data_IF_922014753755
#
_entry.id   IF_922014753755
#
_cell.length_a   1.000
_cell.length_b   1.000
_cell.length_c   1.000
_cell.angle_alpha   90.00
_cell.angle_beta   90.00
_cell.angle_gamma   90.00
#
_symmetry.space_group_name_H-M   'P 1'
#
loop_
_entity.id
_entity.type
_entity.pdbx_description
1 polymer ?
#
# COMPACT_ATOMS: atom_id res chain seq x y z
N UNK A 1 19.14 -19.23 2.82
CA UNK A 1 20.16 -20.79 3.77
C UNK A 1 19.56 -20.49 5.52
N UNK A 2 18.60 -21.35 5.71
CA UNK A 2 18.11 -21.21 7.65
C UNK A 2 19.40 -20.79 8.30
N UNK A 3 19.28 -20.00 9.09
CA UNK A 3 20.53 -19.20 10.02
C UNK A 3 20.69 -20.45 10.71
N UNK A 4 22.29 -20.56 11.17
CA UNK A 4 22.65 -21.37 12.30
C UNK A 4 21.90 -21.18 13.86
N UNK A 5 21.95 -21.80 14.19
CA UNK A 5 21.59 -22.03 15.37
C UNK A 5 22.17 -21.70 16.96
N UNK A 6 22.56 -21.23 17.94
CA UNK A 6 23.68 -21.41 18.95
C UNK A 6 23.23 -22.77 19.65
N UNK A 7 24.37 -23.07 19.94
CA UNK A 7 24.32 -24.59 20.57
C UNK A 7 23.57 -24.79 21.90
N UNK A 8 23.39 -23.63 22.81
CA UNK A 8 22.53 -23.15 23.75
C UNK A 8 21.02 -23.19 23.52
N UNK A 9 20.63 -22.61 22.07
CA UNK A 9 19.18 -22.94 21.72
C UNK A 9 18.59 -24.18 21.11
N UNK A 10 20.06 -24.41 20.18
CA UNK A 10 19.96 -26.00 19.71
C UNK A 10 19.10 -27.57 20.67
N UNK A 11 20.12 -26.72 21.84
CA UNK A 11 19.69 -27.92 23.05
C UNK A 11 18.53 -27.52 23.70
N UNK A 12 17.88 -26.66 23.70
CA UNK A 12 16.57 -26.55 24.26
C UNK A 12 15.84 -26.46 23.61
N UNK A 13 15.74 -26.77 22.29
CA UNK A 13 14.95 -27.16 21.26
C UNK A 13 14.96 -28.37 21.32
N UNK A 14 15.81 -29.38 21.06
CA UNK A 14 16.29 -30.75 21.14
C UNK A 14 15.59 -31.06 22.77
N UNK A 15 15.58 -30.01 24.02
CA UNK A 15 15.05 -31.02 24.86
C UNK A 15 16.32 -31.37 25.81
N UNK A 16 17.52 -31.12 25.41
CA UNK A 16 18.45 -31.85 25.80
C UNK A 16 19.81 -31.06 27.04
N UNK A 17 20.12 -31.20 27.48
CA UNK A 17 21.48 -30.73 28.10
C UNK A 17 22.63 -30.39 26.93
N UNK A 18 23.04 -29.09 27.02
CA UNK A 18 24.20 -28.50 25.95
C UNK A 18 25.63 -29.66 25.80
N UNK A 19 26.05 -30.15 26.75
CA UNK A 19 26.79 -30.97 27.23
C UNK A 19 26.72 -31.93 26.46
N UNK A 20 25.43 -32.63 26.57
CA UNK A 20 25.04 -34.16 25.82
C UNK A 20 24.57 -33.31 24.18
N UNK A 21 24.48 -32.37 23.54
CA UNK A 21 24.46 -32.19 22.30
C UNK A 21 25.70 -31.94 21.83
N UNK A 22 26.46 -30.99 22.45
CA UNK A 22 28.44 -31.33 22.01
C UNK A 22 28.90 -32.62 21.90
N UNK A 23 28.33 -33.31 22.76
CA UNK A 23 29.06 -35.06 22.59
C UNK A 23 28.39 -35.68 21.34
N UNK A 24 27.47 -35.24 21.52
CA UNK A 24 26.79 -36.28 20.28
C UNK A 24 27.09 -35.67 18.68
N UNK A 25 26.97 -34.44 18.85
CA UNK A 25 28.08 -33.56 17.51
C UNK A 25 29.14 -34.03 17.39
N UNK A 26 30.22 -34.05 18.51
CA UNK A 26 31.60 -34.98 18.25
C UNK A 26 31.55 -36.20 17.36
N UNK A 27 30.13 -37.03 18.44
CA UNK A 27 30.51 -38.46 17.99
C UNK A 27 29.84 -38.50 16.28
N UNK A 28 29.41 -37.13 15.81
CA UNK A 28 28.35 -37.17 14.62
C UNK A 28 29.46 -37.17 13.34
N UNK A 29 30.30 -36.52 13.80
CA UNK A 29 31.38 -35.79 13.20
C UNK A 29 31.02 -34.47 12.33
N UNK A 30 30.26 -33.83 12.99
CA UNK A 30 29.27 -32.46 12.47
C UNK A 30 29.65 -31.39 13.28
N UNK A 31 30.59 -30.69 11.95
CA UNK A 31 31.23 -29.29 12.87
C UNK A 31 30.72 -28.40 13.51
N UNK A 32 30.91 -27.75 14.56
CA UNK A 32 30.70 -26.24 15.39
C UNK A 32 31.55 -25.14 15.23
N UNK A 33 30.95 -24.55 14.07
CA UNK A 33 31.38 -23.29 13.61
C UNK A 33 30.99 -22.22 14.05
N UNK A 34 32.03 -21.27 15.48
CA UNK A 34 31.67 -20.06 16.45
C UNK A 34 30.70 -20.50 16.95
N UNK A 35 30.56 -21.52 17.63
CA UNK A 35 29.44 -22.28 18.57
C UNK A 35 28.19 -21.85 17.89
N UNK A 36 27.70 -22.32 16.56
CA UNK A 36 26.62 -22.55 16.22
C UNK A 36 26.45 -23.59 15.08
N UNK A 37 25.47 -24.30 15.14
CA UNK A 37 24.85 -25.80 14.81
C UNK A 37 23.80 -24.80 13.24
N UNK A 38 24.06 -25.65 12.33
CA UNK A 38 23.03 -25.51 11.05
C UNK A 38 22.01 -26.47 11.63
N UNK A 39 20.71 -26.05 11.39
CA UNK A 39 19.51 -26.45 11.77
C UNK A 39 19.39 -27.70 11.12
N UNK A 40 19.86 -28.41 9.46
CA UNK A 40 20.10 -29.38 8.75
C UNK A 40 20.49 -30.45 9.61
N UNK A 41 21.83 -29.85 10.63
CA UNK A 41 22.80 -31.15 11.40
C UNK A 41 21.35 -31.30 12.50
N UNK A 42 21.19 -29.99 12.95
CA UNK A 42 19.94 -30.34 14.09
C UNK A 42 19.50 -31.41 14.07
N UNK A 43 18.12 -31.75 12.56
CA UNK A 43 17.36 -32.40 12.06
C UNK A 43 18.18 -33.67 11.87
N UNK A 44 19.20 -34.35 11.48
CA UNK A 44 19.72 -35.06 11.41
C UNK A 44 19.92 -36.02 12.65
N UNK A 45 20.24 -35.32 13.47
CA UNK A 45 20.43 -35.92 14.92
C UNK A 45 19.29 -36.24 15.75
N UNK A 46 18.20 -35.00 15.71
CA UNK A 46 16.88 -35.30 15.95
C UNK A 46 15.95 -35.55 15.12
N UNK A 47 16.03 -36.50 14.47
CA UNK A 47 14.87 -36.26 13.17
C UNK A 47 13.05 -36.42 13.32
N UNK A 48 13.08 -36.23 14.89
CA UNK A 48 11.24 -36.18 15.63
C UNK A 48 11.45 -34.70 16.39
N UNK A 49 12.35 -34.02 15.74
CA UNK A 49 12.39 -32.57 16.57
C UNK A 49 11.25 -31.33 15.66
N UNK A 50 10.13 -31.08 16.40
CA UNK A 50 9.25 -30.29 15.68
C UNK A 50 9.51 -28.95 15.63
N UNK A 51 10.32 -28.09 14.81
CA UNK A 51 10.74 -27.08 14.77
C UNK A 51 9.44 -26.01 15.10
N UNK A 52 8.08 -25.89 15.09
CA UNK A 52 7.02 -25.12 14.40
C UNK A 52 6.44 -24.73 15.92
N UNK A 53 6.86 -25.11 17.16
CA UNK A 53 6.05 -24.66 18.41
C UNK A 53 6.95 -23.96 19.26
N UNK A 54 7.73 -23.24 18.74
CA UNK A 54 8.49 -22.05 19.53
C UNK A 54 7.79 -21.02 18.94
N UNK A 55 6.87 -20.23 19.61
CA UNK A 55 5.95 -18.34 19.69
C UNK A 55 6.79 -17.67 19.72
N UNK A 56 8.27 -17.81 19.98
CA UNK A 56 8.99 -16.88 19.51
C UNK A 56 9.81 -17.19 18.01
N UNK A 57 9.97 -18.40 17.91
CA UNK A 57 10.57 -18.65 16.38
C UNK A 57 9.75 -17.75 15.13
N UNK A 58 8.51 -18.31 15.33
CA UNK A 58 6.96 -17.61 14.77
C UNK A 58 6.79 -16.16 14.60
N UNK A 59 7.10 -15.58 15.96
CA UNK A 59 7.27 -14.11 15.93
C UNK A 59 8.44 -13.61 15.48
N UNK A 60 9.96 -14.04 15.48
CA UNK A 60 10.78 -13.49 14.86
C UNK A 60 10.99 -13.98 12.97
N UNK A 61 10.25 -15.18 12.69
CA UNK A 61 9.94 -15.74 11.26
C UNK A 61 8.87 -14.25 10.98
N UNK A 62 8.18 -13.88 11.48
CA UNK A 62 6.71 -12.70 11.45
C UNK A 62 7.79 -11.24 11.05
N UNK A 63 8.57 -11.14 12.60
CA UNK A 63 9.40 -9.99 12.15
C UNK A 63 10.67 -9.71 10.70
N UNK A 64 10.62 -10.37 10.35
CA UNK A 64 11.74 -10.93 9.50
C UNK A 64 10.81 -10.64 8.01
N UNK A 65 9.83 -11.12 7.88
CA UNK A 65 8.47 -11.49 7.07
C UNK A 65 8.34 -9.98 7.11
N UNK A 66 8.07 -8.98 7.98
CA UNK A 66 7.55 -7.88 7.86
C UNK A 66 9.15 -6.66 7.68
N UNK A 67 9.81 -7.64 8.03
CA UNK A 67 11.33 -7.02 7.43
C UNK A 67 12.33 -6.93 6.28
N UNK A 68 10.87 -7.76 5.62
CA UNK A 68 11.50 -7.54 4.00
C UNK A 68 11.56 -5.65 3.51
N UNK A 69 12.55 -5.48 2.90
CA UNK A 69 13.00 -4.21 2.37
C UNK A 69 11.92 -3.69 1.54
N UNK A 70 11.04 -2.39 1.59
CA UNK A 70 10.18 -2.38 0.60
C UNK A 70 10.82 -2.82 -0.64
N UNK A 71 10.39 -3.44 -1.71
CA UNK A 71 11.17 -3.73 -2.55
C UNK A 71 11.11 -2.27 -3.42
N UNK A 72 12.26 -2.31 -4.03
CA UNK A 72 12.45 -1.18 -5.17
C UNK A 72 11.88 -0.81 -6.50
N UNK A 73 11.23 0.15 -6.39
CA UNK A 73 10.17 0.60 -7.06
C UNK A 73 9.96 -0.33 -8.88
N UNK A 74 11.42 -0.97 -8.97
CA UNK A 74 11.34 -1.85 -10.40
C UNK A 74 9.79 -2.91 -10.26
N UNK A 75 9.64 -3.78 -8.95
CA UNK A 75 9.23 -4.77 -9.20
C UNK A 75 7.20 -4.57 -8.86
N UNK A 76 7.04 -3.30 -8.37
CA UNK A 76 5.77 -2.71 -7.84
C UNK A 76 4.59 -2.50 -8.24
N UNK A 77 4.89 -2.64 -9.99
CA UNK A 77 4.19 -1.83 -10.76
C UNK A 77 3.20 -2.33 -10.70
N UNK A 78 3.15 -4.28 -11.00
CA UNK A 78 2.05 -5.15 -10.77
C UNK A 78 1.24 -5.86 -9.77
N UNK A 79 -0.09 -5.59 -9.92
CA UNK A 79 -0.52 -6.19 -8.68
C UNK A 79 -0.71 -7.39 -7.80
N UNK A 80 -0.80 -8.03 -6.80
CA UNK A 80 -0.39 -9.02 -6.22
C UNK A 80 -1.04 -9.89 -7.16
N UNK A 81 -0.97 -11.47 -7.24
CA UNK A 81 -1.52 -11.89 -8.28
C UNK A 81 -2.93 -12.43 -8.10
N UNK A 82 -3.48 -12.51 -6.32
CA UNK A 82 -4.57 -12.43 -5.89
C UNK A 82 -5.56 -11.03 -6.46
N UNK A 83 -4.94 -10.22 -6.26
CA UNK A 83 -5.86 -8.61 -6.59
C UNK A 83 -5.96 -9.49 -8.01
N UNK A 84 -4.83 -9.41 -8.80
CA UNK A 84 -5.42 -8.92 -10.22
C UNK A 84 -6.46 -10.00 -10.94
N UNK A 85 -6.10 -11.85 -9.84
CA UNK A 85 -7.62 -12.38 -10.26
C UNK A 85 -8.80 -12.16 -9.63
N UNK A 86 -8.82 -11.29 -8.41
CA UNK A 86 -10.15 -10.58 -7.82
C UNK A 86 -10.41 -9.30 -8.20
N UNK A 87 -9.96 -8.44 -9.17
CA UNK A 87 -9.99 -7.61 -10.51
C UNK A 87 -10.62 -7.83 -11.75
N UNK A 88 -9.97 -8.99 -12.47
CA UNK A 88 -10.26 -9.81 -13.30
C UNK A 88 -11.57 -10.33 -13.04
N UNK A 89 -12.13 -11.40 -12.04
CA UNK A 89 -13.24 -11.94 -11.82
C UNK A 89 -14.55 -10.84 -11.95
N UNK A 90 -13.88 -9.82 -10.74
CA UNK A 90 -15.17 -8.48 -11.13
C UNK A 90 -15.22 -8.21 -12.64
N UNK A 91 -14.33 -7.65 -13.28
CA UNK A 91 -14.97 -7.19 -14.85
C UNK A 91 -15.28 -8.15 -15.20
N UNK A 92 -15.24 -9.25 -15.36
CA UNK A 92 -15.86 -10.54 -16.15
C UNK A 92 -17.05 -10.58 -15.54
N UNK A 93 -17.49 -10.37 -14.21
CA UNK A 93 -19.04 -10.23 -13.70
C UNK A 93 -19.92 -8.92 -14.30
N UNK A 94 -18.73 -8.04 -14.42
CA UNK A 94 -19.45 -6.94 -15.33
C UNK A 94 -19.70 -6.74 -16.60
N UNK A 95 -18.56 -7.89 -17.44
CA UNK A 95 -19.26 -8.18 -18.72
C UNK A 95 -19.82 -9.05 -19.38
N UNK A 96 -20.13 -9.70 -18.37
CA UNK A 96 -21.46 -11.22 -18.01
C UNK A 96 -23.02 -9.93 -18.11
N UNK A 97 -22.65 -8.99 -17.08
CA UNK A 97 -24.29 -8.20 -17.06
C UNK A 97 -24.36 -7.12 -18.03
N UNK A 98 -23.43 -6.96 -18.32
CA UNK A 98 -23.33 -5.74 -20.08
C UNK A 98 -23.85 -6.55 -20.97
N UNK A 99 -23.36 -8.19 -21.23
CA UNK A 99 -23.99 -8.46 -22.30
C UNK A 99 -25.25 -9.04 -21.80
N UNK A 100 -25.38 -9.36 -20.56
CA UNK A 100 -27.21 -9.77 -20.46
C UNK A 100 -28.26 -8.92 -21.00
N UNK A 101 -27.71 -7.21 -20.44
CA UNK A 101 -28.31 -6.39 -20.98
C UNK A 101 -28.78 -5.94 -22.45
N UNK A 102 -27.63 -5.46 -23.27
CA UNK A 102 -27.36 -5.86 -24.39
C UNK A 102 -28.03 -6.88 -25.17
N UNK A 103 -28.30 -8.66 -24.98
CA UNK A 103 -29.57 -9.18 -25.42
C UNK A 103 -30.87 -8.94 -24.93
N UNK A 104 -30.64 -8.65 -23.86
CA UNK A 104 -32.37 -8.26 -23.24
C UNK A 104 -33.10 -7.17 -24.32
N UNK A 105 -31.91 -5.79 -24.82
CA UNK A 105 -32.53 -5.09 -25.58
C UNK A 105 -32.68 -5.24 -27.00
N UNK A 106 -31.60 -6.11 -27.14
CA UNK A 106 -31.90 -6.93 -29.00
C UNK A 106 -33.26 -7.50 -29.11
N UNK A 107 -33.45 -8.46 -28.12
CA UNK A 107 -35.07 -9.05 -28.12
C UNK A 107 -36.08 -7.50 -28.03
N UNK A 108 -35.60 -6.99 -26.99
CA UNK A 108 -36.72 -5.75 -27.18
C UNK A 108 -36.82 -4.69 -28.23
N UNK A 109 -35.57 -4.92 -29.44
CA UNK A 109 -35.88 -4.15 -30.40
C UNK A 109 -36.49 -5.03 -31.47
N UNK A 110 -36.16 -6.51 -31.64
CA UNK A 110 -36.90 -7.69 -32.56
C UNK A 110 -38.42 -7.59 -32.45
N UNK A 111 -38.53 -7.80 -31.12
CA UNK A 111 -40.08 -7.50 -30.23
C UNK A 111 -41.02 -6.31 -31.59
N UNK A 112 -40.52 -5.08 -30.96
CA UNK A 112 -40.64 -3.84 -31.39
C UNK A 112 -41.03 -4.04 -32.97
N UNK A 113 -39.55 -4.64 -33.66
CA UNK A 113 -40.02 -4.56 -34.53
C UNK A 113 -41.02 -5.51 -35.65
N UNK A 114 -40.94 -6.76 -34.90
CA UNK A 114 -42.33 -7.77 -35.05
C UNK A 114 -43.65 -6.87 -35.15
N UNK A 115 -43.34 -5.90 -33.74
CA UNK A 115 -44.95 -5.27 -33.85
C UNK A 115 -45.33 -4.47 -34.75
N UNK A 116 -44.66 -3.66 -35.24
CA UNK A 116 -44.40 -2.96 -36.54
C UNK A 116 -45.36 -3.24 -37.48
N UNK A 117 -44.31 -4.69 -37.93
CA UNK A 117 -44.60 -5.23 -39.28
C UNK A 117 -46.04 -5.83 -39.42
N UNK A 118 -46.12 -6.33 -37.66
CA UNK A 118 -47.53 -6.80 -37.44
C UNK A 118 -48.47 -5.39 -37.65
N UNK A 119 -48.50 -4.51 -37.21
CA UNK A 119 -49.33 -3.28 -37.51
C UNK A 119 -49.48 -2.74 -39.20
N UNK A 120 -48.20 -2.82 -39.92
CA UNK A 120 -48.11 -2.51 -40.80
C UNK A 120 -49.02 -3.42 -41.73
N UNK A 121 -48.96 -4.51 -41.85
CA UNK A 121 -49.96 -5.65 -42.43
C UNK A 121 -51.51 -5.53 -41.90
N UNK A 122 -51.59 -5.43 -41.13
CA UNK A 122 -53.15 -4.95 -40.46
C UNK A 122 -53.95 -4.34 -40.74
N UNK A 123 -52.98 -2.71 -41.29
CA UNK A 123 -53.84 -1.60 -41.86
C UNK A 123 -54.25 -1.62 -42.68
N UNK A 124 -55.32 -1.29 -43.38
CA UNK A 124 -55.82 -0.87 -45.07
C UNK A 124 -55.90 0.59 -44.86
N UNK A 125 -54.93 1.38 -44.32
CA UNK A 125 -54.95 2.61 -44.39
C UNK A 125 -53.31 3.13 -45.51
N UNK A 126 -53.10 3.39 -46.34
CA UNK A 126 -52.05 3.57 -47.15
C UNK A 126 -50.96 4.70 -46.37
N UNK A 127 -51.21 5.73 -45.68
CA UNK A 127 -50.39 6.82 -44.96
C UNK A 127 -50.13 5.93 -43.88
N UNK A 128 -50.65 5.12 -43.24
CA UNK A 128 -50.26 4.70 -42.21
C UNK A 128 -49.30 4.09 -42.36
N UNK A 129 -49.52 3.29 -43.53
CA UNK A 129 -48.65 1.89 -43.84
C UNK A 129 -46.72 2.59 -44.20
N UNK A 130 -46.96 3.72 -44.69
CA UNK A 130 -45.93 4.82 -45.30
C UNK A 130 -44.96 5.27 -44.03
N UNK A 131 -46.06 5.86 -42.65
CA UNK A 131 -45.60 6.04 -42.07
C UNK A 131 -44.28 4.54 -41.23
N UNK A 132 -45.26 3.82 -40.96
CA UNK A 132 -44.33 2.58 -40.57
C UNK A 132 -43.38 1.84 -41.41
N UNK A 133 -43.88 2.11 -42.28
CA UNK A 133 -42.42 1.40 -43.13
C UNK A 133 -41.02 3.04 -43.05
N UNK A 134 -41.57 4.02 -42.90
CA UNK A 134 -40.50 5.34 -42.31
C UNK A 134 -39.49 4.96 -41.28
N UNK A 135 -40.23 4.32 -40.16
CA UNK A 135 -40.22 3.84 -38.84
C UNK A 135 -39.09 3.06 -38.83
N UNK A 136 -39.48 1.86 -39.65
CA UNK A 136 -38.68 0.41 -39.87
C UNK A 136 -37.70 0.90 -40.42
N UNK A 137 -37.21 1.60 -41.48
CA UNK A 137 -35.96 1.93 -42.29
C UNK A 137 -35.44 3.03 -41.50
N UNK A 138 -35.65 3.78 -40.54
CA UNK A 138 -34.93 5.17 -39.95
C UNK A 138 -34.26 3.56 -38.28
N UNK A 139 -35.29 2.57 -37.96
CA UNK A 139 -34.60 1.60 -36.93
C UNK A 139 -33.60 1.11 -37.69
N UNK A 140 -33.75 0.18 -38.63
CA UNK A 140 -32.81 -0.46 -39.32
C UNK A 140 -31.73 0.58 -39.66
N UNK A 141 -31.57 1.85 -40.12
CA UNK A 141 -30.33 2.70 -40.20
C UNK A 141 -29.51 2.85 -39.07
N UNK A 142 -30.37 2.94 -38.35
CA UNK A 142 -29.86 3.65 -36.77
C UNK A 142 -28.96 2.21 -35.89
N UNK A 143 -29.74 0.87 -36.10
CA UNK A 143 -29.21 -0.50 -35.93
C UNK A 143 -27.74 -0.63 -36.63
N UNK A 144 -27.57 -0.27 -37.99
CA UNK A 144 -26.76 -0.85 -38.48
C UNK A 144 -25.88 0.45 -38.60
N UNK A 145 -25.87 1.54 -38.41
CA UNK A 145 -24.86 2.99 -38.22
C UNK A 145 -23.77 2.38 -37.10
N UNK A 146 -24.80 1.90 -35.98
CA UNK A 146 -24.52 1.44 -34.47
C UNK A 146 -23.50 0.37 -34.68
N UNK A 147 -23.32 -0.42 -35.65
CA UNK A 147 -22.93 -2.10 -35.35
C UNK A 147 -20.98 -1.70 -35.96
N UNK A 148 -20.84 -0.32 -36.20
CA UNK A 148 -19.33 -0.35 -37.17
C UNK A 148 -18.09 -0.57 -36.11
N UNK A 149 -17.59 -1.92 -36.53
CA UNK A 149 -16.60 -2.21 -35.34
C UNK A 149 -15.06 -1.01 -35.22
N UNK A 150 -15.36 0.33 -36.13
CA UNK A 150 -14.34 1.65 -35.64
C UNK A 150 -14.57 2.54 -35.02
N UNK A 151 -15.21 2.49 -33.91
CA UNK A 151 -15.73 3.53 -32.74
C UNK A 151 -14.25 3.32 -32.04
N UNK A 152 -13.97 4.69 -32.11
CA UNK A 152 -12.62 4.94 -31.25
C UNK A 152 -12.82 5.17 -29.91
N UNK A 153 -15.01 5.26 -29.36
CA UNK A 153 -15.39 4.83 -27.82
C UNK A 153 -14.89 3.61 -27.34
N UNK A 154 -14.95 2.47 -28.40
CA UNK A 154 -14.47 1.06 -28.07
C UNK A 154 -13.14 0.85 -27.83
N UNK A 155 -11.85 1.56 -28.49
CA UNK A 155 -10.59 1.63 -28.09
C UNK A 155 -10.23 1.77 -26.94
N UNK A 156 -11.30 3.63 -26.93
CA UNK A 156 -10.87 4.08 -25.66
C UNK A 156 -11.70 3.32 -24.21
N UNK A 157 -12.58 2.53 -24.54
CA UNK A 157 -12.91 1.69 -23.52
C UNK A 157 -12.58 0.43 -23.33
N UNK A 158 -11.59 -0.02 -24.04
CA UNK A 158 -10.93 -1.42 -24.10
C UNK A 158 -9.48 -0.91 -23.23
N UNK A 159 -9.18 0.46 -23.58
CA UNK A 159 -8.06 1.14 -22.76
C UNK A 159 -8.07 1.28 -21.47
N UNK A 160 -9.09 2.13 -21.24
CA UNK A 160 -9.89 2.44 -20.24
C UNK A 160 -10.43 0.98 -19.13
N UNK A 161 -10.35 -0.11 -19.46
CA UNK A 161 -10.76 -1.37 -19.18
C UNK A 161 -9.43 -2.20 -18.65
N UNK A 162 -8.47 -2.02 -19.14
CA UNK A 162 -7.05 -2.74 -19.06
C UNK A 162 -6.40 -1.82 -18.18
N UNK A 163 -6.76 -0.22 -17.99
CA UNK A 163 -6.29 0.41 -16.85
C UNK A 163 -6.59 0.29 -15.58
N UNK A 164 -8.33 -0.12 -15.46
CA UNK A 164 -8.73 -0.87 -14.27
C UNK A 164 -8.16 -1.96 -13.45
N UNK A 165 -7.60 -3.01 -14.87
CA UNK A 165 -6.75 -4.22 -14.60
C UNK A 165 -5.48 -3.51 -13.21
N UNK A 166 -4.69 -2.72 -13.55
CA UNK A 166 -3.57 -2.10 -13.17
C UNK A 166 -3.80 -0.94 -12.11
N UNK A 167 -4.86 -0.42 -12.09
CA UNK A 167 -4.85 0.62 -11.22
C UNK A 167 -6.38 0.94 -10.60
N UNK A 168 -6.92 1.10 -9.09
CA UNK A 168 -8.55 1.46 -8.82
C UNK A 168 -8.39 2.70 -8.23
N UNK A 169 -9.19 3.45 -8.76
CA UNK A 169 -10.14 4.39 -8.26
C UNK A 169 -10.23 4.84 -6.59
N UNK A 170 -9.60 5.54 -5.54
CA UNK A 170 -10.17 5.65 -4.45
C UNK A 170 -10.40 6.85 -4.17
N UNK A 171 -11.73 7.58 -3.81
CA UNK A 171 -12.25 8.61 -3.59
C UNK A 171 -12.71 8.74 -1.82
N UNK A 172 -11.80 9.91 -1.31
CA UNK A 172 -11.94 9.96 0.25
C UNK A 172 -13.17 11.01 0.59
N UNK A 173 -13.83 10.62 1.74
CA UNK A 173 -14.98 11.49 2.00
C UNK A 173 -14.38 11.95 3.93
N UNK A 174 -14.64 12.99 4.53
CA UNK A 174 -15.47 13.70 3.70
C UNK A 174 -14.79 15.08 2.85
N UNK A 175 -13.36 15.01 2.29
CA UNK A 175 -12.13 15.72 1.66
C UNK A 175 -12.62 15.72 -0.16
N UNK A 176 -13.57 14.46 -0.53
CA UNK A 176 -13.74 14.41 -1.48
C UNK A 176 -12.53 14.29 -2.51
N UNK A 177 -11.14 14.20 -2.26
CA UNK A 177 -10.09 13.84 -3.03
C UNK A 177 -10.18 12.30 -3.92
N UNK A 178 -9.70 12.52 -4.63
CA UNK A 178 -9.53 11.04 -5.11
C UNK A 178 -7.98 10.82 -5.71
N UNK A 179 -7.61 9.34 -5.52
CA UNK A 179 -6.21 8.74 -6.06
C UNK A 179 -6.24 8.02 -6.71
N UNK A 180 -4.81 7.30 -7.46
CA UNK A 180 -4.98 6.12 -7.73
C UNK A 180 -4.43 4.69 -7.07
N UNK A 181 -4.65 3.98 -6.68
CA UNK A 181 -3.86 2.51 -6.11
C UNK A 181 -3.52 1.99 -7.50
N UNK A 182 -2.25 1.88 -7.28
CA UNK A 182 -1.65 1.32 -8.36
C UNK A 182 -0.44 0.33 -8.05
N UNK A 183 -0.34 -1.07 -9.01
CA UNK A 183 0.28 -1.76 -8.50
C UNK A 183 -0.14 -2.69 -6.95
N UNK A 184 0.92 -3.21 -6.16
CA UNK A 184 0.96 -3.53 -4.87
C UNK A 184 1.00 -2.57 -3.82
N UNK A 185 0.62 -1.17 -4.21
CA UNK A 185 0.16 -0.36 -3.20
C UNK A 185 -0.80 -0.58 -1.99
N UNK A 186 -0.81 -0.25 -0.93
CA UNK A 186 -1.83 0.11 0.33
C UNK A 186 -2.48 1.66 -0.18
N UNK A 187 -4.02 0.89 0.28
CA UNK A 187 -4.64 2.45 0.31
C UNK A 187 -4.02 3.45 0.53
N UNK A 188 -3.36 3.39 2.43
CA UNK A 188 -2.53 4.30 2.59
C UNK A 188 -1.30 4.66 1.84
N UNK A 189 -0.64 3.49 0.92
CA UNK A 189 0.51 4.41 0.45
C UNK A 189 0.24 5.11 -0.63
N UNK A 190 -0.91 4.48 -1.38
CA UNK A 190 -1.19 5.35 -2.62
C UNK A 190 -1.69 6.69 -2.30
N UNK A 191 -2.58 6.86 -0.89
CA UNK A 191 -2.96 8.46 -0.62
C UNK A 191 -1.52 9.06 -0.95
N UNK A 192 -0.72 8.97 0.34
CA UNK A 192 0.38 9.23 0.75
C UNK A 192 1.36 9.67 -0.65
N UNK A 193 1.75 8.95 -1.55
CA UNK A 193 1.69 9.00 -2.46
C UNK A 193 1.12 10.00 -3.46
N UNK A 194 0.24 10.16 -2.99
CA UNK A 194 -0.81 11.49 -4.28
C UNK A 194 -0.95 12.45 -3.12
N UNK A 195 -0.10 12.38 -2.38
CA UNK A 195 0.32 14.17 -1.18
C UNK A 195 -1.20 14.26 0.01
N UNK A 196 -2.05 13.30 0.00
CA UNK A 196 -2.93 12.97 1.10
C UNK A 196 -2.13 13.15 2.12
N UNK A 197 -3.05 13.70 3.32
CA UNK A 197 -2.16 13.73 4.98
C UNK A 197 -3.19 12.69 5.76
N UNK A 198 -3.29 11.38 4.80
CA UNK A 198 -4.36 10.61 6.05
C UNK A 198 -3.42 9.94 7.26
N UNK A 199 -4.52 9.66 8.03
CA UNK A 199 -3.74 9.33 9.68
C UNK A 199 -3.08 8.05 9.57
N UNK A 200 -1.81 7.62 10.14
CA UNK A 200 -1.15 6.55 10.45
C UNK A 200 -0.15 6.94 11.12
N UNK A 201 0.37 5.71 11.85
CA UNK A 201 1.27 5.46 12.29
C UNK A 201 2.33 4.53 12.05
N UNK A 202 2.35 3.21 12.37
CA UNK A 202 3.49 2.39 12.00
C UNK A 202 3.84 2.01 10.59
N UNK A 203 2.76 2.54 9.50
CA UNK A 203 2.46 1.76 8.42
C UNK A 203 2.63 0.43 8.02
N UNK A 204 2.60 -0.38 9.17
CA UNK A 204 3.09 -1.87 9.07
C UNK A 204 1.46 -2.54 9.78
N UNK A 205 0.58 -2.37 10.24
CA UNK A 205 -0.95 -2.85 10.45
C UNK A 205 -0.78 -2.91 12.21
N UNK A 206 -0.07 -2.55 12.81
CA UNK A 206 0.21 -2.77 13.75
C UNK A 206 -0.16 -1.93 15.26
N UNK A 207 -0.74 -0.49 15.04
CA UNK A 207 -0.56 0.11 15.44
C UNK A 207 -3.18 0.57 15.65
N UNK A 208 -3.31 0.64 15.04
CA UNK A 208 -4.60 0.73 14.50
C UNK A 208 -5.05 2.30 13.77
N UNK A 209 -3.94 2.97 14.07
CA UNK A 209 -4.44 4.35 13.54
C UNK A 209 -4.63 4.99 12.16
N UNK A 210 -4.54 3.70 11.29
CA UNK A 210 -4.81 4.44 9.77
C UNK A 210 -5.74 3.76 9.22
N UNK A 211 -7.31 3.38 10.59
CA UNK A 211 -8.39 2.41 10.70
C UNK A 211 -9.18 3.81 9.20
N UNK A 212 -10.08 3.21 8.51
CA UNK A 212 -10.66 3.60 7.91
C UNK A 212 -12.22 3.02 7.15
N UNK A 213 -12.84 3.75 7.12
CA UNK A 213 -14.28 2.62 6.77
C UNK A 213 -14.52 2.54 5.15
N UNK A 214 -15.20 1.78 4.85
CA UNK A 214 -15.28 1.64 3.05
C UNK A 214 -16.63 1.61 3.12
N UNK A 215 -17.30 2.35 2.06
CA UNK A 215 -18.36 2.85 2.24
C UNK A 215 -18.89 2.77 1.18
N UNK A 216 -18.30 2.00 0.08
CA UNK A 216 -18.92 1.51 -1.38
C UNK A 216 -17.33 1.19 -1.75
N UNK A 217 -17.12 -0.23 -3.26
CA UNK A 217 -16.20 -1.19 -3.80
C UNK A 217 -15.98 -1.93 -3.16
N UNK A 218 -14.45 -2.91 -3.61
CA UNK A 218 -14.30 -4.15 -3.11
C UNK A 218 -12.67 -3.61 -2.78
N UNK A 219 -12.71 -4.55 -1.57
CA UNK A 219 -11.26 -4.61 -0.93
C UNK A 219 -10.38 -5.57 -0.91
N UNK A 220 -8.71 -5.72 -1.16
CA UNK A 220 -8.34 -7.14 -0.68
C UNK A 220 -7.26 -6.85 0.89
N UNK A 221 -6.86 -7.59 1.45
CA UNK A 221 -5.90 -7.41 2.05
C UNK A 221 -4.86 -8.45 1.83
N UNK A 222 -3.73 -6.84 1.99
CA UNK A 222 -2.09 -7.43 1.71
C UNK A 222 -1.71 -7.51 3.04
N UNK A 223 -2.21 -8.25 4.09
CA UNK A 223 -1.75 -8.68 5.45
C UNK A 223 -2.25 -8.65 6.10
N UNK A 224 -2.62 -10.07 6.91
CA UNK A 224 -3.33 -10.66 8.27
C UNK A 224 -3.16 -9.58 9.15
N UNK A 225 -4.27 -9.18 9.42
CA UNK A 225 -4.16 -8.61 10.71
C UNK A 225 -5.24 -8.15 11.51
N UNK A 226 -5.33 -9.47 12.58
CA UNK A 226 -6.47 -9.85 13.37
C UNK A 226 -6.80 -8.88 14.95
N UNK A 227 -5.60 -8.44 14.90
CA UNK A 227 -5.86 -7.66 16.30
C UNK A 227 -6.27 -6.41 16.68
N UNK A 228 -6.58 -5.48 15.08
CA UNK A 228 -6.89 -4.52 16.03
C UNK A 228 -8.40 -3.52 15.21
N UNK A 229 -8.93 -4.87 14.80
CA UNK A 229 -10.19 -4.67 13.97
C UNK A 229 -11.23 -5.86 14.91
N UNK A 230 -12.33 -5.55 15.66
CA UNK A 230 -13.34 -6.46 16.24
C UNK A 230 -13.81 -6.84 14.82
N UNK A 231 -14.33 -7.95 15.23
CA UNK A 231 -15.49 -8.86 14.10
C UNK A 231 -16.38 -7.76 13.85
N UNK A 232 -16.97 -6.87 14.59
CA UNK A 232 -18.34 -5.99 14.65
C UNK A 232 -17.38 -5.07 13.75
N UNK A 233 -16.58 -4.67 13.99
CA UNK A 233 -15.98 -3.04 12.74
C UNK A 233 -15.68 -4.07 11.76
N UNK A 234 -15.03 -5.44 11.50
CA UNK A 234 -14.98 -5.65 10.16
C UNK A 234 -16.26 -6.06 9.32
N UNK A 235 -17.50 -6.19 9.62
CA UNK A 235 -18.75 -6.38 9.77
C UNK A 235 -18.78 -4.72 8.95
N UNK A 236 -18.81 -3.39 9.71
CA UNK A 236 -19.13 -2.29 9.59
C UNK A 236 -18.34 -1.77 8.14
N UNK A 237 -17.62 -2.73 7.83
CA UNK A 237 -16.54 -2.21 6.85
C UNK A 237 -15.44 -1.41 7.08
N UNK A 238 -14.53 -1.55 8.48
CA UNK A 238 -13.29 -0.44 8.73
C UNK A 238 -12.81 -1.70 8.15
N UNK A 239 -11.45 -1.29 7.84
CA UNK A 239 -10.32 -1.89 7.36
C UNK A 239 -8.99 -0.79 7.76
N UNK A 240 -7.89 -1.35 7.69
CA UNK A 240 -6.26 -0.51 8.19
C UNK A 240 -6.11 -0.35 6.90
N UNK A 241 -5.87 1.49 6.26
CA UNK A 241 -5.44 1.32 5.24
C UNK A 241 -4.07 1.18 4.25
N UNK A 242 -3.23 0.68 5.46
CA UNK A 242 -1.80 0.37 5.73
C UNK A 242 -1.83 -1.26 4.93
N UNK A 243 -2.97 -2.10 5.33
CA UNK A 243 -2.91 -3.32 5.07
C UNK A 243 -4.01 -3.78 4.06
N UNK A 244 -4.39 -2.51 3.12
CA UNK A 244 -5.23 -3.34 2.04
C UNK A 244 -5.39 -2.30 1.11
N UNK A 245 -5.74 -2.97 -0.40
CA UNK A 245 -5.62 -2.49 -1.12
C UNK A 245 -7.25 -2.76 -2.04
N UNK A 246 -7.47 -2.00 -3.16
CA UNK A 246 -8.39 -1.91 -3.80
C UNK A 246 -8.75 -2.44 -4.88
N UNK A 247 -9.76 -3.20 -4.99
CA UNK A 247 -9.92 -4.55 -6.07
C UNK A 247 -10.76 -3.75 -7.25
N UNK A 248 -11.75 -3.00 -6.87
CA UNK A 248 -12.73 -2.27 -7.55
C UNK A 248 -12.42 -0.77 -7.28
N UNK A 249 -12.78 0.37 -7.69
CA UNK A 249 -13.32 2.02 -7.43
C UNK A 249 -13.94 1.82 -6.22
N UNK A 250 -13.08 2.10 -5.10
CA UNK A 250 -13.72 2.56 -3.62
C UNK A 250 -13.90 3.67 -3.23
N UNK A 251 -15.25 4.11 -2.44
CA UNK A 251 -15.16 5.60 -1.48
C UNK A 251 -15.13 4.44 -0.10
N UNK A 252 -13.77 5.63 0.52
CA UNK A 252 -13.48 4.99 2.24
C UNK A 252 -13.98 6.56 2.75
N UNK A 253 -14.36 6.65 3.68
CA UNK A 253 -14.49 7.83 4.51
C UNK A 253 -13.28 7.41 5.59
N UNK A 254 -12.42 8.17 5.42
CA UNK A 254 -10.75 8.76 6.65
C UNK A 254 -11.09 10.24 6.63
N UNK A 255 -9.94 10.09 8.01
CA UNK A 255 -9.73 11.38 8.52
C UNK A 255 -8.41 12.27 7.26
N UNK A 256 -8.60 13.03 6.97
CA UNK A 256 -7.57 13.53 6.47
C UNK A 256 -7.34 15.42 6.61
N UNK A 257 -5.83 15.36 7.05
CA UNK A 257 -5.46 16.83 7.89
C UNK A 257 -5.18 17.46 7.06
N UNK A 258 -6.04 18.38 7.02
CA UNK A 258 -6.24 19.94 5.96
C UNK A 258 -4.90 20.93 6.24
N UNK A 259 -4.21 20.98 7.71
CA UNK A 259 -3.96 21.95 7.28
C UNK A 259 -2.45 21.51 8.65
N UNK A 260 -1.37 22.35 8.80
CA UNK A 260 -0.34 22.09 9.75
C UNK A 260 -1.19 21.53 11.17
N UNK A 261 -1.86 22.68 11.95
CA UNK A 261 -2.55 22.34 13.26
C UNK A 261 -3.27 21.09 12.93
N UNK A 262 -4.37 19.96 12.42
CA UNK A 262 -4.10 18.87 12.12
C UNK A 262 -3.79 17.63 12.35
N UNK A 263 -2.00 18.06 12.58
CA UNK A 263 -1.58 17.57 13.03
C UNK A 263 -0.85 17.34 14.95
N UNK A 264 -0.84 16.32 15.14
CA UNK A 264 -0.29 16.16 16.43
C UNK A 264 0.90 16.25 16.59
N UNK A 265 1.30 16.99 17.44
CA UNK A 265 2.97 17.19 18.09
C UNK A 265 3.40 15.78 18.22
N UNK A 266 4.54 15.40 17.65
CA UNK A 266 5.04 14.27 18.09
C UNK A 266 6.66 14.22 18.84
N UNK A 267 6.82 13.32 19.57
CA UNK A 267 8.21 12.99 19.99
C UNK A 267 8.51 11.86 19.85
N UNK A 268 9.74 11.53 18.73
CA UNK A 268 10.19 10.10 18.20
C UNK A 268 11.24 10.27 18.59
N UNK A 269 11.74 9.41 18.92
CA UNK A 269 13.20 8.48 19.51
C UNK A 269 13.38 7.87 18.22
N UNK A 270 14.67 8.55 16.79
CA UNK A 270 15.18 7.85 16.32
C UNK A 270 16.24 7.58 16.43
N UNK A 271 17.13 6.75 15.07
CA UNK A 271 18.61 6.81 14.97
C UNK A 271 18.84 7.43 13.60
N UNK A 272 20.33 8.29 13.61
CA UNK A 272 21.14 8.57 12.54
C UNK A 272 21.56 7.27 11.98
N UNK A 273 20.94 7.62 10.54
CA UNK A 273 21.47 5.99 9.53
C UNK A 273 22.46 6.35 8.77
N UNK A 274 23.13 7.45 8.39
CA UNK A 274 24.10 8.46 7.67
C UNK A 274 24.00 9.60 7.84
N UNK A 275 25.26 10.28 7.12
CA UNK A 275 25.85 11.73 7.11
C UNK A 275 26.85 11.76 6.21
N UNK A 276 26.32 12.51 5.13
CA UNK A 276 26.68 12.59 3.53
C UNK A 276 27.27 14.10 3.49
N UNK A 277 28.65 14.64 3.23
CA UNK A 277 29.12 15.71 3.43
C UNK A 277 28.93 16.53 2.01
N UNK A 278 28.10 17.53 1.78
CA UNK A 278 27.69 18.21 0.94
C UNK A 278 28.85 19.69 0.70
N UNK A 279 30.12 19.86 0.30
CA UNK A 279 30.38 20.44 0.28
C UNK A 279 31.74 20.75 1.76
N UNK A 280 31.98 21.79 1.71
CA UNK A 280 32.22 22.38 3.27
C UNK A 280 31.90 22.37 4.12
N UNK A 281 30.31 22.92 3.66
CA UNK A 281 29.78 24.10 5.26
C UNK A 281 28.60 23.18 5.36
N UNK A 282 28.09 21.68 4.41
CA UNK A 282 27.26 20.96 4.45
C UNK A 282 27.53 19.84 4.63
N UNK A 283 26.33 19.23 5.15
CA UNK A 283 25.96 17.40 4.84
C UNK A 283 24.34 17.72 4.88
N UNK A 284 24.15 16.31 4.28
CA UNK A 284 22.43 15.91 4.37
C UNK A 284 22.50 14.36 5.32
N UNK A 285 22.11 14.60 6.12
CA UNK A 285 21.42 14.06 7.30
C UNK A 285 20.74 13.32 7.36
N UNK A 286 20.86 11.99 7.58
CA UNK A 286 19.40 10.63 7.64
C UNK A 286 19.60 10.34 8.63
N UNK A 287 18.23 10.49 8.50
CA UNK A 287 17.35 9.74 9.92
C UNK A 287 16.33 8.43 9.98
N UNK A 288 16.24 7.66 10.80
CA UNK A 288 15.49 6.52 10.18
C UNK A 288 14.80 6.37 11.87
N UNK A 289 12.92 6.39 11.33
CA UNK A 289 12.20 6.42 12.85
C UNK A 289 12.14 5.10 13.06
N UNK A 290 11.81 4.42 14.33
CA UNK A 290 11.34 3.01 14.54
C UNK A 290 10.06 3.19 13.50
N UNK A 291 9.94 1.25 13.33
CA UNK A 291 9.03 1.30 12.17
C UNK A 291 7.22 1.40 13.08
N UNK A 292 7.31 1.42 14.46
CA UNK A 292 6.26 1.63 15.45
C UNK A 292 5.77 2.85 15.84
N UNK A 293 6.62 3.54 15.38
CA UNK A 293 6.06 5.28 14.91
C UNK A 293 6.85 5.81 13.87
N UNK A 294 6.37 6.68 13.48
CA UNK A 294 6.40 7.24 12.23
C UNK A 294 6.40 8.46 11.96
N UNK A 295 7.09 9.79 11.74
CA UNK A 295 6.45 11.26 11.60
C UNK A 295 5.72 11.10 10.31
N UNK A 296 4.74 12.02 11.38
CA UNK A 296 3.56 12.69 10.28
C UNK A 296 3.83 14.64 9.90
N UNK A 297 3.63 15.11 8.58
CA UNK A 297 4.48 16.00 8.46
C UNK A 297 4.14 16.21 7.10
N UNK A 298 3.58 18.30 6.84
CA UNK A 298 3.69 18.21 5.51
C UNK A 298 4.77 18.65 4.95
N UNK A 299 4.88 19.12 4.03
CA UNK A 299 6.16 19.79 2.90
C UNK A 299 6.38 21.06 3.20
N UNK A 300 7.49 21.05 4.21
CA UNK A 300 7.80 22.32 3.98
C UNK A 300 7.87 22.80 5.68
N UNK A 301 7.32 22.11 6.43
CA UNK A 301 7.61 22.06 8.02
C UNK A 301 8.72 21.76 8.59
N UNK A 302 9.29 21.76 10.01
CA UNK A 302 10.91 21.91 10.24
C UNK A 302 9.98 21.00 11.39
N UNK A 303 11.07 20.37 12.03
CA UNK A 303 11.40 19.53 13.12
C UNK A 303 12.62 20.16 14.04
N UNK A 304 12.46 19.81 15.58
CA UNK A 304 13.71 20.35 16.64
C UNK A 304 13.93 19.17 16.74
N UNK A 305 15.52 18.77 16.00
CA UNK A 305 16.07 17.32 16.17
C UNK A 305 16.71 17.58 17.51
N UNK A 306 17.21 16.72 18.68
CA UNK A 306 17.77 16.55 20.19
C UNK A 306 18.75 15.99 20.04
N UNK A 307 19.95 16.02 19.83
CA UNK A 307 21.42 15.04 20.19
C UNK A 307 20.93 14.29 21.70
N UNK A 308 21.95 13.09 21.86
CA UNK A 308 21.90 12.70 23.23
C UNK A 308 22.47 13.38 24.30
N UNK A 309 23.21 14.46 23.49
CA UNK A 309 24.10 15.10 24.63
C UNK A 309 23.51 16.22 24.71
N UNK A 310 22.02 16.78 24.45
CA UNK A 310 21.22 17.70 24.81
C UNK A 310 21.16 18.60 23.84
N UNK A 311 22.43 19.01 22.47
CA UNK A 311 22.30 19.95 21.96
C UNK A 311 21.24 19.89 20.86
N UNK A 312 19.97 21.02 20.43
CA UNK A 312 19.65 21.16 19.65
C UNK A 312 19.51 21.81 18.30
N UNK A 313 18.88 21.60 17.31
CA UNK A 313 18.66 22.48 16.03
C UNK A 313 17.19 22.38 15.60
N UNK A 314 17.01 23.53 15.10
CA UNK A 314 15.48 23.43 14.05
C UNK A 314 16.38 22.83 13.08
N UNK A 315 15.08 22.32 12.36
CA UNK A 315 15.80 21.44 10.67
C UNK A 315 14.63 21.10 10.32
N UNK A 316 14.60 21.74 8.67
CA UNK A 316 13.69 21.88 7.84
C UNK A 316 13.90 20.28 7.34
N UNK A 317 12.24 19.37 6.95
CA UNK A 317 12.43 18.72 6.27
C UNK A 317 12.55 18.30 4.49
N UNK A 318 13.83 17.76 4.29
CA UNK A 318 13.87 17.56 2.98
C UNK A 318 13.74 16.48 2.41
N UNK A 319 12.90 15.68 3.07
CA UNK A 319 12.26 14.37 2.19
C UNK A 319 10.91 14.49 2.52
N UNK A 320 10.34 13.29 1.32
CA UNK A 320 8.80 13.40 0.96
C UNK A 320 7.70 13.31 2.01
N UNK A 321 7.30 13.76 2.18
CA UNK A 321 5.96 14.05 3.10
C UNK A 321 5.64 12.03 3.59
N UNK A 322 5.77 11.71 2.13
CA UNK A 322 4.77 10.41 2.25
C UNK A 322 6.01 8.72 2.26
N UNK A 323 6.81 9.61 3.20
CA UNK A 323 7.88 8.37 3.93
C UNK A 323 8.09 8.75 5.29
N UNK A 324 7.69 8.78 6.17
CA UNK A 324 7.72 9.77 7.67
C UNK A 324 8.96 8.65 8.37
N UNK A 325 9.59 7.85 7.53
CA UNK A 325 10.50 7.07 8.65
C UNK A 325 11.97 7.24 7.82
N UNK A 326 12.39 7.86 6.05
CA UNK A 326 13.21 7.69 6.09
C UNK A 326 13.33 9.58 5.84
N UNK A 327 13.88 10.02 7.27
CA UNK A 327 14.21 11.03 6.81
C UNK A 327 15.60 12.07 6.76
N UNK A 328 15.23 12.83 5.65
CA UNK A 328 16.54 13.69 5.23
C UNK A 328 16.78 15.25 5.56
N UNK A 329 17.89 15.64 6.28
CA UNK A 329 17.97 17.36 6.37
C UNK A 329 19.07 17.85 6.05
N UNK A 330 19.08 18.96 5.16
CA UNK A 330 20.03 19.46 4.83
C UNK A 330 20.48 20.27 6.23
N UNK A 331 21.66 20.23 6.72
CA UNK A 331 22.33 20.81 7.37
C UNK A 331 23.35 21.62 6.89
N UNK A 332 23.15 22.60 7.36
CA UNK A 332 24.45 23.95 6.63
C UNK A 332 25.58 24.19 8.84
N UNK A 333 26.73 24.47 8.14
CA UNK A 333 27.48 25.10 9.57
C UNK A 333 26.74 26.50 9.78
N UNK A 334 26.47 26.53 11.23
CA UNK A 334 25.92 27.64 11.72
C UNK A 334 26.51 28.01 13.09
N UNK A 335 28.06 27.31 12.98
CA UNK A 335 28.91 27.42 14.38
C UNK A 335 27.98 26.59 15.86
N UNK A 336 27.06 26.67 15.79
CA UNK A 336 26.51 26.29 16.83
C UNK A 336 27.14 24.32 17.16
N UNK A 337 27.10 23.98 18.31
CA UNK A 337 27.16 22.50 18.52
C UNK A 337 26.91 21.33 17.59
N UNK A 338 25.66 21.79 17.62
CA UNK A 338 24.71 20.91 16.95
C UNK A 338 25.43 20.17 15.15
N UNK A 339 25.65 21.34 14.50
CA UNK A 339 25.86 21.04 13.10
C UNK A 339 27.22 20.89 12.72
N UNK A 340 28.46 21.52 13.76
CA UNK A 340 29.43 21.04 14.12
C UNK A 340 29.65 19.63 14.48
N UNK A 341 29.00 18.53 15.15
CA UNK A 341 29.05 17.46 14.98
C UNK A 341 28.64 16.80 14.36
N UNK A 342 27.13 16.90 13.16
CA UNK A 342 26.82 16.91 11.96
C UNK A 342 27.80 16.72 10.98
N UNK A 343 28.82 17.62 10.85
CA UNK A 343 29.63 18.22 9.64
C UNK A 343 30.84 17.05 10.18
N UNK A 344 31.59 16.87 11.45
CA UNK A 344 32.09 15.97 11.76
C UNK A 344 31.87 14.04 12.00
N UNK A 345 30.69 13.98 11.53
CA UNK A 345 29.95 12.54 11.66
C UNK A 345 29.80 12.13 12.92
N UNK A 346 29.86 12.71 13.77
CA UNK A 346 30.13 12.55 15.30
C UNK A 346 28.88 11.74 15.86
N UNK A 347 27.81 12.10 15.45
CA UNK A 347 26.55 11.71 15.15
C UNK A 347 26.10 10.21 14.49
N UNK A 348 27.20 9.68 13.83
CA UNK A 348 26.64 8.31 12.99
C UNK A 348 26.27 7.25 13.99
N UNK A 349 24.82 6.89 13.94
CA UNK A 349 24.60 5.67 14.99
C UNK A 349 24.19 5.96 15.92
N UNK A 350 24.03 6.88 16.56
CA UNK A 350 23.71 7.81 17.79
C UNK A 350 22.07 7.81 17.91
N UNK A 351 21.20 7.95 18.72
CA UNK A 351 19.97 8.25 18.69
C UNK A 351 19.74 9.90 18.80
N UNK A 352 18.65 9.87 17.69
CA UNK A 352 18.31 11.62 18.03
C UNK A 352 16.54 11.60 18.48
N UNK A 353 16.37 12.50 19.34
CA UNK A 353 14.94 13.04 19.86
C UNK A 353 14.60 13.71 18.35
N UNK A 354 13.71 13.82 17.66
CA UNK A 354 12.50 14.24 16.88
C UNK A 354 11.70 14.90 17.73
N UNK A 355 11.39 16.24 17.44
CA UNK A 355 9.87 16.83 18.06
C UNK A 355 9.76 17.29 17.12
N UNK A 356 8.02 17.74 16.84
CA UNK A 356 7.40 18.32 15.58
C UNK A 356 6.15 17.67 15.13
N UNK A 357 6.04 17.96 13.98
CA UNK A 357 6.57 18.75 13.45
C UNK A 357 5.78 20.17 13.61
N UNK A 358 6.82 21.56 13.31
CA UNK A 358 6.36 22.08 13.63
C UNK A 358 6.33 23.53 12.24
N UNK A 359 5.91 25.15 12.63
CA UNK A 359 6.10 25.56 11.47
C UNK A 359 4.40 25.81 10.82
N UNK A 360 3.91 27.06 10.62
CA UNK A 360 2.38 26.64 9.61
C UNK A 360 2.85 26.31 7.75
N UNK A 361 4.31 27.18 7.64
CA UNK A 361 4.70 26.94 6.00
C UNK A 361 4.56 25.67 5.67
N UNK A 362 3.47 25.22 4.29
CA UNK A 362 3.46 24.34 3.77
C UNK A 362 3.97 24.59 2.25
N UNK A 363 4.51 23.78 1.94
CA UNK A 363 4.70 24.01 0.33
C UNK A 363 3.60 23.16 -0.37
N UNK A 364 2.73 24.31 -0.86
CA UNK A 364 1.08 23.78 -1.73
C UNK A 364 2.18 23.03 -2.94
N UNK A 365 1.81 21.61 -3.28
CA UNK A 365 2.20 20.71 -4.20
C UNK A 365 1.35 21.26 -4.99
N UNK A 366 1.89 22.30 -6.12
CA UNK A 366 1.65 22.53 -7.58
C UNK A 366 1.60 21.06 -8.15
N UNK A 367 0.57 20.24 -8.27
CA UNK A 367 -0.02 19.39 -9.25
C UNK A 367 1.22 19.06 -10.60
N UNK A 368 1.89 18.67 -10.60
CA UNK A 368 2.92 18.13 -11.57
C UNK A 368 2.16 17.20 -12.08
N UNK A 369 1.35 17.61 -13.57
CA UNK A 369 0.40 17.10 -14.56
C UNK A 369 1.88 16.70 -15.04
N UNK A 370 2.26 15.09 -14.58
CA UNK A 370 3.28 14.42 -15.35
C UNK A 370 2.19 12.98 -16.23
#
# INVERSE_FOLDING_TARGET
MPQPLSLARAAKLAGVKRSELQEKLRESGLDIFEGKIAIGDLLTLYPNLELDRDPVFERIQRFKQDARPKREYSDGWVPEPEVLLARLKEMQSVLVRTKALLNRNEEAFDEITSHLQALHDATGDTAAKEAVDDILQWLGKFLHDKQQPHDVRAEIFARDLFLKVLAAKVSVTPSGHEYLVEGRESLLEAGLRSGLHLDYGCSSGNCGMCKCKVLSGKVASLREHDYFLSEREKREGFVLACSTTAVTDVVIEAHEAGTPKDLPEQEIRASISGIERLGEDGALLRITTPRSNTLRFMSGQSVLLVSEDGDAAECYIASCACDGRKLRFFIRDRGDAFSRAVLEKALIGQAITIRGPCGEFTLEELSLIH
#
